data_IF_749265871262
#
_entry.id   IF_749265871262
#
_cell.length_a   1.000
_cell.length_b   1.000
_cell.length_c   1.000
_cell.angle_alpha   90.00
_cell.angle_beta   90.00
_cell.angle_gamma   90.00
#
_symmetry.space_group_name_H-M   'P 1'
#
loop_
_entity.id
_entity.type
_entity.pdbx_description
1 polymer ?
#
# COMPACT_ATOMS: atom_id res chain seq x y z
N UNK A 1 30.02 -6.49 90.37
CA UNK A 1 29.17 -5.98 89.28
C UNK A 1 29.90 -5.60 88.02
N UNK A 2 28.71 -5.95 86.59
CA UNK A 2 29.30 -6.88 85.57
C UNK A 2 28.73 -5.34 84.86
N UNK A 3 30.29 -4.79 83.75
CA UNK A 3 29.72 -3.83 82.97
C UNK A 3 30.06 -4.74 81.90
N UNK A 4 30.06 -5.23 80.51
CA UNK A 4 30.01 -5.81 79.50
C UNK A 4 30.48 -4.27 78.56
N UNK A 5 31.57 -3.90 77.83
CA UNK A 5 31.36 -3.22 76.92
C UNK A 5 30.74 -3.52 75.51
N UNK A 6 30.08 -3.30 75.07
CA UNK A 6 29.11 -3.46 73.64
C UNK A 6 29.74 -2.73 72.29
N UNK A 7 30.49 -3.14 71.58
CA UNK A 7 30.68 -2.24 70.68
C UNK A 7 30.13 -2.37 69.10
N UNK A 8 29.39 -1.39 68.92
CA UNK A 8 28.43 -1.79 67.71
C UNK A 8 29.28 -2.12 66.53
N UNK A 9 29.93 -2.65 65.72
CA UNK A 9 30.03 -3.13 64.68
C UNK A 9 29.04 -2.25 63.72
N UNK A 10 29.57 -1.32 62.77
CA UNK A 10 28.59 -1.11 61.69
C UNK A 10 29.25 -1.58 60.38
N UNK A 11 28.36 -2.73 60.14
CA UNK A 11 29.16 -3.47 58.84
C UNK A 11 28.25 -2.83 57.67
N UNK A 12 28.99 -2.10 56.85
CA UNK A 12 28.46 -1.38 55.85
C UNK A 12 28.25 -2.17 54.72
N UNK A 13 27.46 -2.51 54.32
CA UNK A 13 27.07 -3.54 53.07
C UNK A 13 27.20 -2.63 51.70
N UNK A 14 28.88 -2.33 51.19
CA UNK A 14 28.75 -2.08 50.28
C UNK A 14 28.26 -2.85 48.60
N UNK A 15 27.14 -2.44 48.70
CA UNK A 15 26.23 -3.19 47.60
C UNK A 15 27.29 -2.76 45.94
N UNK A 16 27.97 -2.76 45.77
CA UNK A 16 28.64 -2.92 44.17
C UNK A 16 27.72 -3.56 43.43
N UNK A 17 26.69 -2.76 42.99
CA UNK A 17 25.86 -2.93 42.04
C UNK A 17 26.57 -3.16 40.37
N UNK A 18 27.22 -4.72 40.71
CA UNK A 18 27.43 -4.81 39.13
C UNK A 18 25.92 -4.74 38.48
N UNK A 19 25.82 -3.80 37.82
CA UNK A 19 24.86 -3.17 36.52
C UNK A 19 25.84 -4.17 35.46
N UNK A 20 26.21 -5.19 35.18
CA UNK A 20 26.50 -5.89 33.77
C UNK A 20 25.41 -4.60 32.78
N UNK A 21 26.42 -4.28 32.10
CA UNK A 21 25.99 -3.52 30.93
C UNK A 21 24.67 -4.09 29.49
N UNK A 22 23.46 -4.22 30.35
CA UNK A 22 22.21 -4.81 29.43
C UNK A 22 22.96 -4.25 28.06
N UNK A 23 23.37 -5.14 27.15
CA UNK A 23 23.50 -5.21 25.83
C UNK A 23 21.95 -5.29 25.20
N UNK A 24 21.21 -4.36 25.13
CA UNK A 24 20.15 -4.05 24.57
C UNK A 24 20.31 -3.89 23.12
N UNK A 25 20.29 -5.12 22.59
CA UNK A 25 20.32 -4.73 20.95
C UNK A 25 19.40 -3.83 20.73
N UNK A 26 19.50 -2.69 20.25
CA UNK A 26 18.96 -1.33 20.11
C UNK A 26 18.05 -1.62 18.79
N UNK A 27 16.80 -2.38 18.13
CA UNK A 27 15.94 -2.28 17.17
C UNK A 27 16.12 -0.79 16.48
N UNK A 28 16.11 -1.23 15.54
CA UNK A 28 15.55 -0.66 14.01
C UNK A 28 14.54 -0.53 13.24
N UNK A 29 13.81 0.22 14.17
CA UNK A 29 12.49 0.60 13.91
C UNK A 29 11.87 2.19 13.52
N UNK A 30 10.76 1.90 13.03
CA UNK A 30 10.01 3.76 12.71
C UNK A 30 10.78 4.65 11.65
N UNK A 31 12.00 3.59 11.09
CA UNK A 31 12.32 4.49 9.53
C UNK A 31 11.57 4.62 8.52
N UNK A 32 9.99 3.82 8.72
CA UNK A 32 9.18 3.44 7.96
C UNK A 32 8.04 5.52 8.28
N UNK A 33 8.43 5.87 9.33
CA UNK A 33 7.85 7.02 9.43
C UNK A 33 9.13 8.41 9.46
N UNK A 34 10.50 8.20 8.54
CA UNK A 34 11.54 9.16 8.30
C UNK A 34 10.37 10.45 7.72
N UNK A 35 11.17 11.45 7.66
CA UNK A 35 10.62 12.66 7.07
C UNK A 35 10.39 12.42 5.45
N UNK A 36 11.18 11.57 4.97
CA UNK A 36 11.77 11.36 3.29
C UNK A 36 10.20 10.56 3.78
N UNK A 37 10.43 8.95 3.86
CA UNK A 37 9.40 8.32 3.96
C UNK A 37 7.79 8.48 4.04
N UNK A 38 7.44 9.34 4.82
CA UNK A 38 6.27 9.91 5.32
C UNK A 38 5.85 10.81 3.41
N UNK A 39 6.89 11.96 3.50
CA UNK A 39 6.86 12.68 2.54
C UNK A 39 6.66 11.77 1.43
N UNK A 40 7.25 10.99 1.02
CA UNK A 40 7.17 9.71 -0.35
C UNK A 40 5.64 9.22 -0.25
N UNK A 41 5.47 8.27 0.82
CA UNK A 41 4.20 8.29 0.94
C UNK A 41 2.83 9.42 0.05
N UNK A 42 3.19 10.52 0.76
CA UNK A 42 2.03 11.58 0.71
C UNK A 42 1.97 11.52 -0.60
N UNK A 43 3.42 11.86 -1.87
CA UNK A 43 3.53 12.46 -2.75
C UNK A 43 2.57 10.85 -3.96
N UNK A 44 2.60 10.34 -3.76
CA UNK A 44 1.92 9.48 -4.58
C UNK A 44 0.46 9.30 -4.04
N UNK A 45 -0.21 9.53 -3.29
CA UNK A 45 -1.65 10.32 -2.72
C UNK A 45 -1.82 11.87 -3.66
N UNK A 46 -0.78 12.50 -3.67
CA UNK A 46 -1.06 13.51 -4.04
C UNK A 46 -0.93 13.78 -5.51
N UNK A 47 -0.27 13.19 -6.51
CA UNK A 47 0.31 12.89 -7.45
C UNK A 47 -1.31 12.34 -8.25
N UNK A 48 -2.16 11.43 -7.98
CA UNK A 48 -3.44 10.71 -7.94
C UNK A 48 -4.54 11.91 -7.64
N UNK A 49 -4.60 13.07 -6.47
CA UNK A 49 -5.31 13.65 -6.18
C UNK A 49 -6.62 13.98 -7.14
N UNK A 50 -7.52 14.10 -7.09
CA UNK A 50 -8.49 14.61 -8.41
C UNK A 50 -9.01 13.82 -9.22
N UNK A 51 -8.43 12.13 -9.12
CA UNK A 51 -8.39 11.46 -10.07
C UNK A 51 -9.32 10.27 -9.76
N UNK A 52 -9.50 9.32 -10.42
CA UNK A 52 -10.42 7.71 -10.37
C UNK A 52 -9.58 7.31 -9.70
N UNK A 53 -8.23 7.45 -9.56
CA UNK A 53 -7.21 6.36 -9.10
C UNK A 53 -6.70 6.56 -7.26
N UNK A 54 -7.63 7.62 -6.99
CA UNK A 54 -7.59 8.05 -5.14
C UNK A 54 -7.63 7.09 -4.51
N UNK A 55 -8.25 6.07 -4.17
CA UNK A 55 -8.49 4.93 -3.78
C UNK A 55 -6.86 4.23 -3.81
N UNK A 56 -6.39 3.55 -5.24
CA UNK A 56 -5.55 3.26 -5.47
C UNK A 56 -4.41 3.32 -5.17
N UNK A 57 -3.91 4.51 -5.51
CA UNK A 57 -2.94 5.30 -4.35
C UNK A 57 -3.06 5.34 -2.96
N UNK A 58 -4.43 5.35 -2.52
CA UNK A 58 -3.93 5.74 -0.85
C UNK A 58 -3.54 4.05 -0.47
N UNK A 59 -4.22 3.00 -0.82
CA UNK A 59 -4.02 1.78 -0.70
C UNK A 59 -2.65 1.07 -1.05
N UNK A 60 -1.79 1.40 -1.99
CA UNK A 60 -0.49 1.36 -2.19
C UNK A 60 0.52 1.91 -1.30
N UNK A 61 -0.24 3.58 -1.04
CA UNK A 61 0.88 4.31 -0.04
C UNK A 61 1.04 3.50 1.62
N UNK A 62 -0.48 2.76 1.53
CA UNK A 62 -0.98 2.04 2.96
C UNK A 62 0.15 1.02 2.69
N UNK A 63 0.05 0.05 1.83
CA UNK A 63 1.21 -0.99 1.14
C UNK A 63 2.55 -0.13 1.02
N UNK A 64 3.12 0.65 0.50
CA UNK A 64 4.59 1.32 0.84
C UNK A 64 4.90 1.29 2.46
N UNK A 65 4.10 1.90 3.44
CA UNK A 65 4.85 1.57 4.72
C UNK A 65 5.14 0.34 5.54
N UNK A 66 3.75 -0.66 5.07
CA UNK A 66 4.05 -2.10 5.32
C UNK A 66 5.00 -3.06 5.18
N UNK A 67 5.65 -2.68 4.16
CA UNK A 67 6.52 -3.27 3.01
C UNK A 67 7.68 -2.58 3.88
N UNK A 68 8.13 -1.35 4.11
CA UNK A 68 9.18 -1.39 5.24
C UNK A 68 9.37 -1.88 6.65
N UNK A 69 8.43 -2.76 6.84
CA UNK A 69 8.15 -3.45 8.38
C UNK A 69 9.38 -4.38 8.32
N UNK A 70 10.28 -4.88 9.61
CA UNK A 70 11.03 -5.76 9.70
C UNK A 70 10.50 -7.34 9.39
N UNK A 71 9.65 -7.57 9.26
CA UNK A 71 9.12 -8.59 9.06
C UNK A 71 7.94 -8.67 7.41
N UNK A 72 8.39 -7.72 6.92
CA UNK A 72 8.02 -7.77 5.37
C UNK A 72 8.75 -8.75 4.42
N UNK A 73 8.54 -9.18 3.31
CA UNK A 73 9.09 -10.49 2.47
C UNK A 73 10.04 -9.18 1.88
N UNK A 74 11.71 -9.77 1.67
CA UNK A 74 12.50 -8.94 0.95
C UNK A 74 12.08 -8.15 0.10
N UNK A 75 11.48 -9.12 -1.31
CA UNK A 75 10.97 -8.51 -2.15
C UNK A 75 9.95 -7.27 -2.20
N UNK A 76 8.87 -7.31 -1.05
CA UNK A 76 8.02 -5.95 -1.10
C UNK A 76 8.21 -4.93 -1.46
N UNK A 77 9.15 -4.17 -0.86
CA UNK A 77 9.13 -2.93 -1.41
C UNK A 77 9.55 -2.85 -3.06
N UNK A 78 10.39 -3.59 -2.83
CA UNK A 78 10.68 -3.38 -4.52
C UNK A 78 9.65 -3.67 -5.70
N UNK A 79 8.52 -4.64 -5.00
CA UNK A 79 7.18 -4.56 -5.42
C UNK A 79 6.52 -3.58 -5.58
N UNK A 80 6.44 -2.81 -4.42
CA UNK A 80 5.91 -1.38 -4.31
C UNK A 80 6.29 -0.54 -5.36
N UNK A 81 7.50 -0.50 -5.19
CA UNK A 81 8.28 0.75 -6.53
C UNK A 81 7.77 0.43 -7.94
N UNK A 82 7.95 -0.89 -8.36
CA UNK A 82 6.94 -0.90 -9.21
C UNK A 82 5.81 -0.50 -9.27
N UNK A 83 4.85 -0.99 -8.67
CA UNK A 83 3.16 -0.64 -9.07
C UNK A 83 3.37 1.18 -8.84
N UNK A 84 4.16 1.55 -7.72
CA UNK A 84 4.18 3.12 -8.59
C UNK A 84 3.98 4.03 -9.57
N UNK A 85 5.25 2.98 -10.11
CA UNK A 85 5.42 3.24 -12.00
C UNK A 85 4.39 2.47 -12.65
N UNK A 86 4.08 1.25 -12.24
CA UNK A 86 2.89 1.40 -12.98
C UNK A 86 1.40 2.09 -13.11
N UNK A 87 0.98 2.20 -11.53
CA UNK A 87 -0.05 3.25 -11.52
C UNK A 87 0.28 4.91 -11.96
N UNK A 88 1.71 4.84 -12.29
CA UNK A 88 2.48 6.43 -12.73
C UNK A 88 1.92 5.92 -14.81
N UNK A 89 1.49 4.84 -15.26
CA UNK A 89 1.87 4.87 -16.52
C UNK A 89 0.08 5.33 -16.88
N UNK A 90 -0.72 4.72 -15.79
CA UNK A 90 -2.30 4.99 -16.14
C UNK A 90 -2.18 6.71 -16.58
N UNK A 91 -1.63 7.29 -15.72
CA UNK A 91 -1.50 9.16 -15.87
C UNK A 91 -0.98 9.07 -17.17
N UNK A 92 0.32 8.83 -17.42
CA UNK A 92 1.15 9.34 -18.53
C UNK A 92 1.93 10.53 -18.63
N UNK A 93 2.53 11.24 -19.13
CA UNK A 93 3.21 12.66 -19.65
C UNK A 93 4.47 12.63 -18.18
N UNK A 94 3.89 13.63 -17.73
CA UNK A 94 4.16 14.59 -16.49
C UNK A 94 4.45 13.95 -14.95
N UNK A 95 2.71 13.43 -15.04
CA UNK A 95 2.70 12.48 -14.38
C UNK A 95 3.06 11.17 -13.67
N UNK A 96 3.44 10.47 -15.40
CA UNK A 96 4.63 9.35 -15.04
C UNK A 96 6.00 9.54 -14.66
N UNK A 97 6.62 10.80 -14.66
CA UNK A 97 8.08 11.09 -14.83
C UNK A 97 7.75 11.55 -13.25
N UNK A 98 6.79 12.02 -12.90
CA UNK A 98 6.98 12.15 -11.20
C UNK A 98 6.51 10.99 -10.29
N UNK A 99 5.46 9.98 -11.09
CA UNK A 99 5.71 8.94 -10.35
C UNK A 99 7.05 7.85 -10.45
N UNK A 100 7.87 7.63 -11.31
CA UNK A 100 9.18 7.40 -11.14
C UNK A 100 9.64 7.87 -10.47
N UNK A 101 9.76 9.27 -10.94
CA UNK A 101 11.04 10.17 -9.41
C UNK A 101 10.76 8.98 -8.12
N UNK A 102 9.30 9.07 -7.44
CA UNK A 102 9.06 9.07 -6.52
C UNK A 102 9.23 7.41 -5.84
N UNK A 103 9.17 6.58 -7.34
CA UNK A 103 9.58 4.78 -7.31
C UNK A 103 11.12 4.87 -6.84
N UNK A 104 11.58 5.95 -7.62
CA UNK A 104 13.42 5.63 -7.37
C UNK A 104 13.64 5.79 -5.90
N UNK A 105 13.05 6.59 -5.60
CA UNK A 105 13.18 7.33 -3.74
C UNK A 105 12.79 6.25 -3.26
N UNK A 106 11.56 5.66 -2.99
CA UNK A 106 11.33 4.65 -2.23
C UNK A 106 11.72 3.31 -2.68
N UNK A 107 12.35 3.02 -3.88
CA UNK A 107 13.30 1.87 -3.58
C UNK A 107 14.58 2.08 -3.03
N UNK A 108 14.83 3.42 -2.52
CA UNK A 108 16.32 3.76 -1.72
C UNK A 108 15.72 3.65 -0.65
N UNK A 109 15.10 3.55 -0.19
CA UNK A 109 14.51 4.25 1.67
C UNK A 109 15.10 2.85 2.43
N UNK A 110 15.02 3.06 3.54
CA UNK A 110 15.51 2.06 4.59
C UNK A 110 14.35 1.06 4.95
N UNK A 111 14.39 -0.05 5.16
CA UNK A 111 13.59 -0.97 5.87
C UNK A 111 14.49 -1.19 7.41
N UNK A 112 12.75 -1.38 7.87
CA UNK A 112 13.20 -1.50 9.91
C UNK A 112 14.03 -3.42 9.87
N UNK A 113 14.96 -3.24 10.63
CA UNK A 113 15.42 -4.41 11.02
C UNK A 113 15.73 -4.91 12.30
N UNK A 114 15.49 -6.27 12.86
CA UNK A 114 14.91 -6.47 13.83
C UNK A 114 16.11 -6.06 14.82
N UNK A 115 17.60 -5.95 14.34
CA UNK A 115 18.95 -5.23 14.97
C UNK A 115 19.23 -4.12 14.36
N UNK A 116 19.43 -2.97 15.27
CA UNK A 116 20.48 -2.11 14.88
C UNK A 116 21.77 -2.48 14.17
N UNK A 117 21.68 -2.18 13.27
CA UNK A 117 23.12 -2.40 12.17
C UNK A 117 22.71 -3.64 11.71
N UNK A 118 22.27 -4.41 11.94
CA UNK A 118 21.62 -5.96 10.70
C UNK A 118 21.36 -5.13 9.73
N UNK A 119 22.23 -6.22 8.51
CA UNK A 119 21.91 -5.95 7.30
C UNK A 119 20.32 -6.02 6.75
N UNK A 120 19.72 -5.25 6.16
CA UNK A 120 18.16 -5.99 5.54
C UNK A 120 18.39 -6.56 4.36
N UNK A 121 17.83 -7.97 4.56
CA UNK A 121 17.70 -8.61 3.21
C UNK A 121 17.33 -7.89 2.16
N UNK A 122 18.29 -8.08 1.16
CA UNK A 122 17.79 -7.38 -0.32
C UNK A 122 17.45 -8.87 -1.43
N UNK A 123 16.15 -7.37 -2.19
CA UNK A 123 15.06 -8.55 -2.74
C UNK A 123 16.53 -8.82 -4.55
N UNK A 124 16.23 -10.42 -4.73
CA UNK A 124 16.80 -11.01 -6.00
C UNK A 124 16.13 -10.73 -6.64
N UNK A 125 14.70 -10.55 -6.76
CA UNK A 125 14.00 -10.85 -8.02
C UNK A 125 14.56 -9.25 -9.18
N UNK A 126 14.70 -9.75 -10.61
CA UNK A 126 14.49 -8.23 -10.98
C UNK A 126 13.51 -7.19 -11.41
N UNK A 127 13.62 -5.75 -11.23
CA UNK A 127 12.29 -5.12 -11.48
C UNK A 127 11.62 -5.27 -12.41
N UNK A 128 10.21 -4.97 -12.45
CA UNK A 128 9.54 -5.27 -13.52
C UNK A 128 9.87 -3.56 -14.10
N UNK A 129 9.50 -2.96 -14.01
CA UNK A 129 10.17 -1.35 -14.42
C UNK A 129 11.32 -1.30 -14.49
N UNK A 130 12.21 -0.97 -16.16
CA UNK A 130 13.76 -0.68 -16.23
C UNK A 130 14.27 0.46 -15.22
N UNK A 131 13.32 1.40 -14.98
CA UNK A 131 13.33 2.56 -14.23
C UNK A 131 14.47 2.23 -12.91
N UNK A 132 13.86 1.12 -12.49
CA UNK A 132 14.47 0.94 -10.87
C UNK A 132 15.68 0.19 -10.88
N UNK A 133 16.16 -0.67 -12.17
CA UNK A 133 17.36 -1.16 -12.52
C UNK A 133 18.57 -0.66 -11.84
N UNK A 134 19.28 -1.05 -11.32
CA UNK A 134 20.87 -0.78 -10.22
C UNK A 134 19.90 -0.52 -8.99
N UNK A 135 18.87 0.09 -8.85
CA UNK A 135 18.35 0.60 -7.45
C UNK A 135 18.11 -0.65 -6.25
N UNK A 136 19.32 -0.06 -5.43
CA UNK A 136 18.87 -1.20 -4.28
C UNK A 136 18.43 -0.20 -2.99
N UNK A 137 18.05 -1.00 -2.14
CA UNK A 137 17.12 -0.62 -0.58
C UNK A 137 18.72 0.31 0.11
N UNK A 138 18.37 1.28 1.09
CA UNK A 138 19.50 1.57 1.45
C UNK A 138 19.77 0.62 2.88
N UNK A 139 20.40 0.36 3.56
CA UNK A 139 21.20 -0.25 4.74
C UNK A 139 21.13 0.39 6.18
N UNK A 140 21.26 -0.41 7.26
CA UNK A 140 20.93 0.75 8.19
C UNK A 140 22.28 1.36 8.61
N UNK A 141 22.61 2.78 8.60
CA UNK A 141 23.69 3.24 8.26
C UNK A 141 24.84 3.11 9.95
N UNK A 142 24.26 2.54 10.74
CA UNK A 142 24.88 1.65 12.26
C UNK A 142 25.40 0.87 12.31
N UNK A 143 25.50 0.17 11.03
CA UNK A 143 26.18 -1.13 10.77
C UNK A 143 27.12 -0.97 10.42
N UNK A 144 27.94 -1.63 11.02
CA UNK A 144 29.57 -1.77 10.99
C UNK A 144 29.64 -2.53 9.35
N UNK A 145 30.21 -1.77 8.80
CA UNK A 145 30.69 -1.56 6.86
C UNK A 145 31.94 -2.95 7.54
N UNK A 146 31.22 -4.09 7.41
CA UNK A 146 32.28 -4.89 7.31
C UNK A 146 32.29 -5.17 6.02
N UNK A 147 34.13 -4.61 5.73
CA UNK A 147 34.18 -4.45 4.30
C UNK A 147 33.43 -5.34 3.58
N UNK A 148 32.88 -4.60 2.09
CA UNK A 148 32.27 -5.60 1.28
C UNK A 148 33.97 -6.58 0.99
N UNK A 149 33.76 -7.67 0.92
CA UNK A 149 34.87 -8.27 0.26
C UNK A 149 34.96 -7.86 -1.06
N UNK A 150 35.53 -7.36 -2.06
CA UNK A 150 35.35 -6.61 -3.19
C UNK A 150 34.97 -7.15 -4.07
N UNK A 151 33.37 -6.84 -4.15
CA UNK A 151 32.88 -6.73 -5.40
C UNK A 151 33.81 -6.20 -6.10
N UNK A 152 34.63 -6.46 -7.09
CA UNK A 152 35.61 -5.98 -8.04
C UNK A 152 34.42 -5.87 -8.99
N UNK A 153 34.79 -4.24 -9.08
CA UNK A 153 34.18 -3.74 -10.44
C UNK A 153 34.49 -4.51 -11.57
N UNK A 154 33.59 -5.17 -12.51
CA UNK A 154 34.05 -5.96 -13.75
C UNK A 154 34.56 -4.62 -14.40
N UNK A 155 36.14 -5.09 -14.50
CA UNK A 155 37.56 -3.91 -15.07
C UNK A 155 36.48 -4.21 -16.38
N UNK A 156 36.15 -3.32 -17.30
CA UNK A 156 36.03 -2.66 -18.68
C UNK A 156 37.23 -3.14 -19.26
N UNK A 157 36.93 -4.98 -19.60
CA UNK A 157 38.01 -5.37 -20.69
C UNK A 157 37.96 -4.84 -21.77
N UNK A 158 38.82 -3.62 -22.04
CA UNK A 158 39.06 -3.40 -23.68
C UNK A 158 38.81 -4.01 -24.85
N UNK A 159 38.66 -4.27 -25.47
CA UNK A 159 38.76 -5.49 -26.56
C UNK A 159 39.84 -5.10 -27.23
N UNK A 160 40.99 -5.40 -26.76
CA UNK A 160 42.41 -5.59 -27.89
C UNK A 160 42.10 -5.77 -29.36
N UNK A 161 43.05 -4.48 -29.93
CA UNK A 161 42.65 -4.60 -31.28
C UNK A 161 43.71 -5.20 -31.81
N UNK A 162 43.08 -6.60 -31.91
CA UNK A 162 44.24 -7.60 -33.05
C UNK A 162 42.73 -6.96 -34.45
N UNK A 163 44.28 -6.23 -35.80
CA UNK A 163 44.39 -5.70 -36.68
C UNK A 163 43.91 -7.07 -37.77
N UNK A 164 43.64 -8.38 -38.48
CA UNK A 164 43.84 -8.69 -39.70
C UNK A 164 44.02 -8.07 -40.66
N UNK A 165 45.03 -8.99 -41.58
CA UNK A 165 45.42 -7.75 -42.87
C UNK A 165 44.24 -7.29 -43.96
N UNK A 166 44.46 -6.52 -44.57
CA UNK A 166 43.70 -6.33 -45.71
C UNK A 166 44.08 -7.39 -47.08
N UNK A 167 42.71 -8.08 -47.26
CA UNK A 167 43.28 -8.68 -48.60
C UNK A 167 41.97 -7.65 -49.53
N UNK A 168 42.19 -7.29 -50.64
CA UNK A 168 40.79 -6.71 -50.78
C UNK A 168 40.97 -7.16 -52.47
N UNK A 169 40.17 -7.20 -53.42
CA UNK A 169 38.74 -7.74 -53.80
C UNK A 169 38.97 -8.63 -55.41
N UNK A 170 38.41 -9.94 -55.29
CA UNK A 170 38.17 -10.74 -56.61
C UNK A 170 36.81 -10.41 -56.52
N UNK A 171 36.31 -9.71 -58.06
CA UNK A 171 35.28 -9.89 -58.82
C UNK A 171 34.45 -11.06 -59.16
N UNK A 172 33.86 -11.21 -58.60
CA UNK A 172 32.46 -12.04 -59.38
C UNK A 172 30.95 -11.24 -59.37
N UNK A 173 30.44 -10.95 -60.65
CA UNK A 173 29.12 -10.21 -60.94
C UNK A 173 28.75 -10.79 -62.43
N UNK A 174 27.40 -10.85 -62.53
CA UNK A 174 26.04 -11.66 -61.87
C UNK A 174 25.82 -12.76 -62.86
N UNK A 175 24.98 -13.59 -62.09
CA UNK A 175 24.10 -14.24 -63.55
C UNK A 175 22.73 -14.33 -62.66
N UNK A 176 21.70 -13.56 -63.09
CA UNK A 176 20.26 -13.38 -63.10
C UNK A 176 19.60 -14.63 -63.74
N UNK A 177 18.75 -15.42 -62.25
CA UNK A 177 17.41 -16.01 -62.68
C UNK A 177 16.73 -15.38 -61.49
N UNK A 178 15.04 -14.77 -62.87
CA UNK A 178 13.89 -14.28 -62.00
C UNK A 178 13.19 -15.69 -63.26
N UNK A 179 12.37 -16.29 -62.68
CA UNK A 179 11.14 -15.76 -62.41
C UNK A 179 10.95 -17.45 -61.11
N UNK A 180 9.39 -17.47 -60.50
CA UNK A 180 8.28 -17.02 -60.59
C UNK A 180 7.26 -16.98 -59.67
N UNK A 181 6.47 -16.04 -59.72
CA UNK A 181 5.10 -15.65 -58.33
C UNK A 181 4.21 -16.71 -58.52
N UNK A 182 4.06 -18.23 -58.11
CA UNK A 182 3.13 -18.10 -57.31
C UNK A 182 2.11 -17.44 -56.39
N UNK A 183 1.18 -17.25 -57.05
CA UNK A 183 -0.22 -16.57 -56.47
C UNK A 183 -1.11 -17.49 -55.82
N UNK A 184 -0.99 -17.96 -54.74
CA UNK A 184 -2.46 -18.81 -54.07
C UNK A 184 -3.80 -18.02 -54.47
N UNK A 185 -4.62 -18.94 -55.45
CA UNK A 185 -6.00 -18.37 -55.88
C UNK A 185 -6.58 -18.06 -54.39
N UNK A 186 -7.31 -16.82 -54.53
CA UNK A 186 -8.67 -16.74 -53.66
C UNK A 186 -9.99 -17.44 -54.14
N UNK A 187 -9.85 -18.59 -52.91
CA UNK A 187 -11.50 -19.14 -52.85
C UNK A 187 -12.08 -17.82 -52.13
N UNK A 188 -13.48 -17.77 -53.09
CA UNK A 188 -14.48 -17.10 -52.58
C UNK A 188 -15.19 -17.82 -52.83
N UNK A 189 -15.88 -18.11 -51.33
CA UNK A 189 -16.97 -18.98 -51.53
C UNK A 189 -18.31 -18.00 -51.63
N UNK A 190 -19.20 -18.58 -52.17
CA UNK A 190 -20.50 -18.24 -53.02
C UNK A 190 -21.18 -17.51 -52.24
N UNK A 191 -21.87 -16.26 -52.66
CA UNK A 191 -23.30 -15.85 -51.56
C UNK A 191 -24.38 -16.20 -52.25
N UNK A 192 -24.73 -17.17 -50.97
CA UNK A 192 -26.74 -17.46 -51.14
C UNK A 192 -27.21 -16.10 -50.54
N UNK A 193 -28.18 -15.60 -51.61
CA UNK A 193 -28.89 -14.46 -51.00
C UNK A 193 -30.17 -15.17 -50.27
N UNK A 194 -30.77 -14.41 -49.52
CA UNK A 194 -31.57 -14.90 -48.22
C UNK A 194 -32.63 -15.41 -48.99
N UNK A 195 -33.46 -16.37 -48.62
CA UNK A 195 -34.88 -17.09 -48.77
C UNK A 195 -35.46 -16.04 -47.50
N UNK A 196 -36.82 -15.38 -48.33
CA UNK A 196 -37.63 -14.62 -47.31
C UNK A 196 -38.72 -15.96 -46.70
N UNK A 197 -38.84 -15.67 -45.35
CA UNK A 197 -40.10 -15.96 -44.65
C UNK A 197 -40.49 -14.75 -44.53
N UNK A 198 -41.79 -14.23 -45.15
CA UNK A 198 -42.49 -13.57 -44.41
C UNK A 198 -43.95 -13.92 -43.79
N UNK A 199 -44.77 -13.00 -42.65
CA UNK A 199 -44.74 -13.10 -41.28
C UNK A 199 -45.91 -14.14 -40.89
N UNK A 200 -45.75 -15.07 -40.25
CA UNK A 200 -46.82 -15.46 -39.50
C UNK A 200 -47.17 -14.39 -38.54
N UNK A 201 -48.54 -13.52 -38.83
CA UNK A 201 -49.54 -12.85 -38.00
C UNK A 201 -50.04 -13.84 -36.42
N UNK A 202 -49.48 -13.76 -35.40
CA UNK A 202 -49.88 -14.07 -34.22
C UNK A 202 -50.91 -12.64 -33.63
N UNK A 203 -51.94 -12.43 -33.40
CA UNK A 203 -53.04 -11.80 -32.98
C UNK A 203 -52.67 -11.39 -31.37
N UNK A 204 -52.38 -9.91 -31.43
CA UNK A 204 -52.20 -9.36 -29.25
C UNK A 204 -53.37 -10.52 -29.04
N UNK A 205 -53.70 -11.37 -28.05
CA UNK A 205 -54.35 -11.42 -27.24
C UNK A 205 -54.49 -10.47 -26.39
N UNK A 206 -55.55 -9.46 -26.53
CA UNK A 206 -56.12 -8.35 -25.56
C UNK A 206 -56.76 -9.31 -23.93
N UNK A 207 -55.95 -9.24 -23.13
CA UNK A 207 -56.19 -9.31 -21.91
C UNK A 207 -56.28 -7.66 -21.13
N UNK A 208 -57.62 -7.75 -20.93
CA UNK A 208 -57.89 -6.53 -20.26
C UNK A 208 -57.47 -6.20 -18.90
N UNK A 209 -56.78 -4.55 -18.87
CA UNK A 209 -55.97 -4.82 -17.13
C UNK A 209 -57.19 -4.49 -16.30
N UNK A 210 -57.63 -5.66 -15.63
CA UNK A 210 -58.36 -5.82 -14.33
C UNK A 210 -57.66 -4.63 -13.39
N UNK A 211 -58.51 -3.82 -12.99
CA UNK A 211 -58.31 -2.77 -11.69
C UNK A 211 -58.35 -3.32 -10.57
N UNK A 212 -57.30 -4.03 -10.02
CA UNK A 212 -56.90 -3.34 -8.54
C UNK A 212 -56.71 -2.52 -8.12
N UNK A 213 -57.41 -1.96 -7.12
CA UNK A 213 -56.82 -0.58 -6.40
C UNK A 213 -55.72 -1.18 -5.40
N UNK A 214 -54.90 -1.00 -4.98
CA UNK A 214 -54.01 -1.34 -3.75
C UNK A 214 -54.48 -0.13 -2.86
N UNK A 215 -54.57 0.22 -2.07
CA UNK A 215 -54.67 1.26 -0.91
C UNK A 215 -53.39 2.75 -0.94
N UNK A 216 -53.33 3.40 -1.31
CA UNK A 216 -52.38 4.68 -0.51
C UNK A 216 -51.79 3.97 0.63
N UNK A 217 -50.89 3.32 0.72
CA UNK A 217 -50.09 3.69 2.46
C UNK A 217 -49.56 4.98 1.44
N UNK A 218 -49.50 5.61 2.53
CA UNK A 218 -48.69 7.15 2.97
C UNK A 218 -47.45 6.73 2.11
N UNK A 219 -46.56 7.43 1.67
CA UNK A 219 -44.83 7.55 1.96
C UNK A 219 -45.06 8.05 3.31
N UNK A 220 -44.16 7.07 3.74
CA UNK A 220 -43.94 8.04 5.53
C UNK A 220 -42.25 9.08 4.73
N UNK A 221 -43.03 10.11 4.91
CA UNK A 221 -41.64 10.87 4.31
C UNK A 221 -40.72 10.80 5.78
N UNK A 222 -39.53 10.12 5.31
CA UNK A 222 -38.64 9.51 6.11
C UNK A 222 -38.01 11.37 6.13
N UNK A 223 -38.79 11.79 7.03
CA UNK A 223 -38.04 12.98 7.34
C UNK A 223 -36.26 13.01 6.69
N UNK A 224 -35.83 14.17 6.22
CA UNK A 224 -34.04 14.43 6.47
C UNK A 224 -33.92 14.47 7.65
N UNK A 225 -33.34 13.69 8.27
CA UNK A 225 -32.41 13.93 9.79
C UNK A 225 -31.96 15.32 9.66
N UNK A 226 -32.37 16.51 10.21
CA UNK A 226 -31.24 17.17 9.96
C UNK A 226 -30.04 16.59 10.59
N UNK A 227 -28.87 16.49 10.09
CA UNK A 227 -27.86 16.53 10.00
C UNK A 227 -26.89 17.62 11.26
N UNK A 228 -27.45 17.26 12.56
CA UNK A 228 -26.74 18.02 13.67
C UNK A 228 -25.22 18.68 12.94
N UNK A 229 -24.41 19.82 12.47
CA UNK A 229 -23.07 20.18 11.73
C UNK A 229 -21.83 19.41 13.36
N UNK A 230 -22.37 19.28 14.01
CA UNK A 230 -21.78 18.93 15.60
C UNK A 230 -21.77 17.36 15.99
N UNK A 231 -22.51 16.44 15.08
CA UNK A 231 -22.48 15.09 15.55
C UNK A 231 -21.68 14.04 14.51
N UNK A 232 -20.73 13.29 14.98
CA UNK A 232 -20.14 11.99 14.27
C UNK A 232 -20.94 10.87 13.35
N UNK A 233 -20.83 11.19 11.86
CA UNK A 233 -21.89 10.26 11.43
C UNK A 233 -22.08 8.74 11.73
N UNK A 234 -20.58 7.93 11.96
CA UNK A 234 -19.94 6.97 12.50
C UNK A 234 -20.59 6.61 14.22
N UNK A 235 -20.91 7.29 14.44
CA UNK A 235 -21.35 7.54 16.23
C UNK A 235 -22.61 7.02 15.67
N UNK A 236 -23.63 8.37 15.07
CA UNK A 236 -25.26 8.34 15.04
C UNK A 236 -25.83 6.89 13.87
N UNK A 237 -24.48 6.91 12.69
CA UNK A 237 -24.84 5.45 12.07
C UNK A 237 -23.92 4.75 11.69
N UNK A 238 -23.87 3.71 12.68
CA UNK A 238 -22.35 2.92 12.77
C UNK A 238 -22.66 1.44 11.82
N UNK A 239 -21.89 1.41 11.08
CA UNK A 239 -22.26 0.42 10.17
C UNK A 239 -22.11 -0.88 11.01
N UNK A 240 -23.24 -2.25 10.28
CA UNK A 240 -23.48 -2.98 11.40
C UNK A 240 -23.43 -2.98 12.42
N UNK A 241 -23.97 -1.20 13.31
CA UNK A 241 -24.84 -1.17 14.54
C UNK A 241 -23.24 -1.41 15.82
N UNK A 242 -21.79 -1.30 14.81
CA UNK A 242 -20.52 -1.35 15.63
C UNK A 242 -20.44 -0.42 15.98
N UNK A 243 -20.48 0.02 17.71
CA UNK A 243 -20.23 1.53 18.61
C UNK A 243 -18.76 1.72 18.24
N UNK A 244 -18.91 3.06 17.77
CA UNK A 244 -17.68 3.51 18.26
C UNK A 244 -16.99 3.54 19.65
N UNK A 245 -15.82 3.10 19.82
CA UNK A 245 -15.26 3.68 21.22
C UNK A 245 -14.73 5.26 21.51
N UNK A 246 -14.80 5.53 22.45
CA UNK A 246 -14.95 6.85 23.18
C UNK A 246 -13.31 7.49 23.74
N UNK A 247 -13.13 8.79 23.16
CA UNK A 247 -12.11 9.21 23.93
C UNK A 247 -12.27 9.56 25.16
N UNK A 248 -11.42 9.08 25.99
CA UNK A 248 -11.36 9.50 27.41
C UNK A 248 -9.94 10.21 27.56
N UNK A 249 -10.41 11.66 27.77
CA UNK A 249 -9.99 12.45 28.50
C UNK A 249 -9.30 12.08 29.97
N UNK A 250 -7.70 11.64 30.17
CA UNK A 250 -7.21 11.43 31.42
C UNK A 250 -5.89 12.44 31.73
N UNK A 251 -5.86 13.49 32.74
CA UNK A 251 -5.01 14.43 32.90
C UNK A 251 -4.83 15.28 31.60
N UNK A 252 -3.78 15.24 30.93
CA UNK A 252 -3.09 16.51 29.27
C UNK A 252 -3.38 14.84 28.51
N UNK A 253 -3.74 13.75 28.73
CA UNK A 253 -3.59 12.69 27.74
C UNK A 253 -5.81 12.52 26.84
N UNK A 254 -5.09 11.87 25.57
CA UNK A 254 -6.22 11.31 25.26
C UNK A 254 -6.08 9.79 25.24
N UNK A 255 -7.31 9.42 25.86
CA UNK A 255 -6.73 7.62 26.05
C UNK A 255 -7.99 6.66 25.02
N UNK A 256 -7.43 6.06 24.08
CA UNK A 256 -8.75 5.46 23.35
C UNK A 256 -8.61 4.24 23.40
N UNK A 257 -9.37 3.30 23.81
CA UNK A 257 -9.03 2.18 24.22
C UNK A 257 -7.82 1.02 25.05
N UNK A 258 -7.81 2.01 25.56
CA UNK A 258 -6.54 1.90 26.76
C UNK A 258 -4.77 2.45 26.50
N UNK A 259 -4.86 2.85 25.09
CA UNK A 259 -4.09 3.90 24.17
C UNK A 259 -4.01 4.88 24.75
N UNK A 260 -2.86 5.62 24.89
CA UNK A 260 -2.24 7.04 25.76
C UNK A 260 -1.82 7.53 24.08
N UNK A 261 -2.30 8.85 24.06
CA UNK A 261 -1.51 9.84 22.64
C UNK A 261 -1.11 11.05 22.72
N UNK A 262 -0.54 11.02 24.34
CA UNK A 262 0.32 11.94 24.62
C UNK A 262 -0.22 13.79 24.49
N UNK A 263 -1.74 13.83 24.54
CA UNK A 263 -2.57 15.09 24.28
C UNK A 263 -2.33 15.25 22.73
N UNK A 264 -2.52 14.46 21.88
CA UNK A 264 -2.80 14.59 20.48
C UNK A 264 -3.91 14.12 19.90
N UNK A 265 -5.37 14.81 20.07
CA UNK A 265 -6.28 14.84 19.78
C UNK A 265 -6.90 13.71 18.03
N UNK A 266 -5.99 14.60 17.56
CA UNK A 266 -6.04 14.35 16.40
C UNK A 266 -5.38 12.66 15.80
N UNK A 267 -4.46 11.75 16.68
CA UNK A 267 -4.43 11.21 16.72
C UNK A 267 -4.76 9.84 17.60
N UNK A 268 -5.14 10.54 18.35
CA UNK A 268 -6.61 9.55 19.49
C UNK A 268 -7.90 9.51 18.74
N UNK A 269 -8.03 10.36 17.66
CA UNK A 269 -9.72 10.62 17.06
C UNK A 269 -9.02 9.60 15.55
N UNK A 270 -8.45 9.30 15.19
CA UNK A 270 -7.41 8.99 14.38
C UNK A 270 -7.86 7.33 14.68
N UNK A 271 -7.07 6.46 15.83
CA UNK A 271 -7.50 5.63 16.63
C UNK A 271 -9.00 5.28 16.82
N UNK A 272 -10.04 5.87 17.49
CA UNK A 272 -11.00 5.90 17.91
C UNK A 272 -11.95 5.78 16.16
N UNK A 273 -11.83 6.15 15.06
CA UNK A 273 -11.92 5.73 13.62
C UNK A 273 -11.62 4.05 13.24
N UNK A 274 -10.44 4.20 13.46
CA UNK A 274 -9.45 2.61 13.12
C UNK A 274 -10.21 1.26 13.96
N UNK A 275 -10.08 1.58 15.18
CA UNK A 275 -10.65 0.84 15.97
C UNK A 275 -12.37 0.18 15.46
N UNK A 276 -13.02 1.37 15.59
CA UNK A 276 -14.43 0.90 15.06
C UNK A 276 -14.37 0.44 13.59
N UNK A 277 -13.54 0.57 12.90
CA UNK A 277 -13.03 0.05 11.48
C UNK A 277 -12.83 -1.63 11.60
N UNK A 278 -11.82 -1.68 12.65
CA UNK A 278 -11.57 -3.03 12.62
C UNK A 278 -12.64 -4.05 13.24
N UNK A 279 -13.68 -3.16 14.47
CA UNK A 279 -14.78 -4.36 15.48
C UNK A 279 -15.50 -4.37 13.55
N UNK A 280 -16.36 -3.54 12.76
CA UNK A 280 -16.94 -3.48 11.92
C UNK A 280 -16.58 -4.85 11.07
N UNK A 281 -15.00 -5.21 10.59
CA UNK A 281 -14.62 -6.15 9.71
C UNK A 281 -14.56 -7.27 10.73
N UNK A 282 -14.36 -7.33 12.04
CA UNK A 282 -14.76 -8.59 12.70
C UNK A 282 -15.93 -9.13 13.05
N UNK A 283 -17.11 -8.17 12.40
CA UNK A 283 -18.53 -8.28 12.19
C UNK A 283 -19.29 -8.98 11.52
N UNK A 284 -18.27 -8.09 10.22
CA UNK A 284 -18.56 -9.06 8.88
C UNK A 284 -17.96 -10.45 8.56
N UNK A 285 -16.24 -10.62 9.06
CA UNK A 285 -15.80 -11.71 8.96
C UNK A 285 -16.49 -12.86 9.57
N UNK A 286 -17.25 -12.08 10.73
CA UNK A 286 -17.83 -13.40 12.23
C UNK A 286 -19.32 -13.81 11.45
N UNK A 287 -19.88 -13.67 10.13
CA UNK A 287 -20.85 -13.84 9.35
C UNK A 287 -21.82 -13.13 9.27
N UNK A 288 -22.02 -11.38 9.79
CA UNK A 288 -22.64 -10.70 9.38
C UNK A 288 -23.00 -10.57 7.71
N UNK A 289 -23.87 -10.40 7.22
CA UNK A 289 -23.74 -10.55 5.80
C UNK A 289 -24.53 -9.00 5.52
N UNK A 290 -25.41 -8.52 6.69
CA UNK A 290 -25.94 -7.29 6.23
C UNK A 290 -25.24 -5.76 5.46
N UNK A 291 -24.24 -5.57 5.73
CA UNK A 291 -23.29 -4.99 5.17
C UNK A 291 -22.24 -5.61 4.15
N UNK A 292 -21.31 -4.92 3.94
CA UNK A 292 -19.92 -5.23 3.21
C UNK A 292 -18.76 -4.92 3.40
N UNK A 293 -18.19 -5.50 3.34
CA UNK A 293 -16.23 -4.75 3.82
C UNK A 293 -15.83 -3.48 3.58
N UNK A 294 -16.63 -3.57 1.96
CA UNK A 294 -16.46 -1.69 1.72
C UNK A 294 -17.60 -0.97 2.35
N UNK A 295 -18.14 -1.36 2.91
CA UNK A 295 -19.01 -0.52 4.39
C UNK A 295 -18.53 -0.04 5.05
N UNK A 296 -17.41 -0.89 5.65
CA UNK A 296 -16.44 -0.91 6.97
C UNK A 296 -15.19 0.08 6.19
N UNK A 297 -15.09 0.32 5.17
CA UNK A 297 -13.70 1.02 4.73
C UNK A 297 -14.60 2.57 5.00
N UNK A 298 -15.47 2.77 3.95
CA UNK A 298 -15.92 3.75 3.60
C UNK A 298 -16.95 4.27 5.22
N UNK A 299 -16.96 3.64 6.41
CA UNK A 299 -17.09 4.47 7.63
C UNK A 299 -16.13 5.10 8.22
N UNK A 300 -15.20 4.38 8.07
CA UNK A 300 -13.77 5.41 8.63
C UNK A 300 -13.50 6.55 7.87
N UNK A 301 -13.75 6.70 6.42
CA UNK A 301 -13.44 8.23 6.79
C UNK A 301 -14.62 8.80 6.83
N UNK A 302 -15.87 8.90 6.82
CA UNK A 302 -16.83 9.62 7.26
C UNK A 302 -16.48 9.68 9.26
N UNK A 303 -15.80 8.83 9.39
CA UNK A 303 -15.77 8.83 11.01
C UNK A 303 -14.32 9.97 11.37
N UNK A 304 -13.98 9.56 10.37
CA UNK A 304 -12.67 11.01 10.21
C UNK A 304 -13.09 12.57 10.08
N UNK A 305 -14.09 12.53 8.90
CA UNK A 305 -14.36 13.50 8.62
C UNK A 305 -15.13 14.49 10.02
N UNK A 306 -15.74 13.57 10.30
CA UNK A 306 -16.62 14.07 11.98
C UNK A 306 -15.72 14.32 12.96
N UNK A 307 -16.63 15.54 13.66
CA UNK A 307 -15.72 15.24 15.54
C UNK A 307 -15.48 14.30 16.25
N UNK A 308 -14.03 14.68 16.69
CA UNK A 308 -14.10 13.26 17.53
C UNK A 308 -14.73 13.14 19.00
N UNK A 309 -15.12 11.82 18.63
CA UNK A 309 -16.33 11.56 20.01
C UNK A 309 -15.68 11.09 21.51
N UNK A 310 -16.06 12.10 22.41
CA UNK A 310 -15.43 11.94 23.70
C UNK A 310 -16.65 10.72 24.97
N UNK A 311 -15.87 9.81 25.71
CA UNK A 311 -16.76 9.54 26.87
C UNK A 311 -17.52 10.45 27.80
#
# INVERSE_FOLDING_TARGET
MKLSLVLPICLSFVIISQAAPMNFDKRRFGVEHTPEADATFQEVKDLAQGSDKEAQAGNLSGAMVRALLAKAPACDQQDRADEIIDLGKEFGGKKLDQFIAVAKTYRQLERNTPKAGQPSELCDKKPRNKELEGLTQAQDPTGKVEDPKEVEDPEKEDPEKEDPEKEDPEKEDPEKEDPEKEDPEKEDPEKEDPEKEDPEKEDPEKEDPEKEDPEKEDPEKEDPEKEDPGTNVAETDPVGGVKMPKIEKKNDDFIVNGNGFNGNLDAAHSRQCDVQKNLCFNKFNGGDKSFSGQDCEDQVNKCKEGPPVFA
#
